data_IF_577634689092
#
_entry.id   IF_577634689092
#
_cell.length_a   1.000
_cell.length_b   1.000
_cell.length_c   1.000
_cell.angle_alpha   90.00
_cell.angle_beta   90.00
_cell.angle_gamma   90.00
#
_symmetry.space_group_name_H-M   'P 1'
#
loop_
_entity.id
_entity.type
_entity.pdbx_description
1 polymer ?
#
# COMPACT_ATOMS: atom_id res chain seq x y z
N UNK A 1 -18.30 -22.78 5.53
CA UNK A 1 -16.84 -22.62 5.94
C UNK A 1 -15.78 -22.26 4.57
N UNK A 2 -16.23 -22.70 3.41
CA UNK A 2 -15.05 -22.64 2.45
C UNK A 2 -15.77 -21.16 1.35
N UNK A 3 -17.25 -20.83 1.70
CA UNK A 3 -17.17 -19.43 1.22
C UNK A 3 -16.72 -18.07 1.61
N UNK A 4 -16.69 -18.60 3.26
CA UNK A 4 -16.09 -16.92 4.43
C UNK A 4 -14.59 -17.03 4.65
N UNK A 5 -13.92 -18.36 3.70
CA UNK A 5 -12.51 -18.28 3.90
C UNK A 5 -12.17 -17.15 2.82
N UNK A 6 -12.70 -18.22 1.41
CA UNK A 6 -12.56 -17.66 0.11
C UNK A 6 -13.04 -15.82 0.08
N UNK A 7 -14.26 -15.70 0.99
CA UNK A 7 -14.65 -14.33 1.00
C UNK A 7 -12.86 -13.23 1.16
N UNK A 8 -12.64 -13.96 2.48
CA UNK A 8 -11.64 -13.11 3.59
C UNK A 8 -10.62 -13.22 2.70
N UNK A 9 -10.14 -14.01 2.24
CA UNK A 9 -8.97 -14.06 1.21
C UNK A 9 -8.84 -13.11 -0.05
N UNK A 10 -9.88 -13.38 -0.61
CA UNK A 10 -10.00 -11.80 -1.44
C UNK A 10 -9.70 -10.40 -0.73
N UNK A 11 -10.22 -10.15 0.29
CA UNK A 11 -9.94 -8.89 0.73
C UNK A 11 -9.13 -8.75 1.18
N UNK A 12 -8.34 -9.78 1.92
CA UNK A 12 -6.95 -10.09 2.42
C UNK A 12 -6.12 -9.47 0.91
N UNK A 13 -5.88 -9.75 0.05
CA UNK A 13 -5.41 -9.95 -1.29
C UNK A 13 -5.99 -8.20 -2.09
N UNK A 14 -6.78 -7.70 -2.19
CA UNK A 14 -7.58 -6.93 -2.35
C UNK A 14 -6.77 -5.36 -1.04
N UNK A 15 -6.77 -5.36 0.16
CA UNK A 15 -6.22 -4.51 0.76
C UNK A 15 -3.98 -4.88 0.81
N UNK A 16 -3.74 -6.16 0.07
CA UNK A 16 -2.42 -6.21 0.02
C UNK A 16 -2.13 -4.86 -1.35
N UNK A 17 -3.06 -5.39 -2.43
CA UNK A 17 -2.99 -5.16 -3.82
C UNK A 17 -2.71 -3.44 -3.48
N UNK A 18 -3.69 -2.87 -2.44
CA UNK A 18 -4.28 -1.60 -2.94
C UNK A 18 -2.99 -1.01 -2.04
N UNK A 19 -2.59 -1.55 -0.82
CA UNK A 19 -1.04 -1.13 -0.09
C UNK A 19 0.18 -0.83 -1.13
N UNK A 20 0.26 -1.77 -2.22
CA UNK A 20 1.55 -2.33 -3.56
C UNK A 20 1.32 -0.18 -4.38
N UNK A 21 -0.33 -0.72 -5.03
CA UNK A 21 -0.37 0.74 -5.58
C UNK A 21 -0.23 2.14 -4.64
N UNK A 22 -0.65 2.21 -3.52
CA UNK A 22 -0.39 3.41 -2.90
C UNK A 22 1.36 3.41 -2.83
N UNK A 23 2.05 2.63 -2.38
CA UNK A 23 3.58 2.32 -2.63
C UNK A 23 4.30 2.94 -3.83
N UNK A 24 3.58 2.09 -4.67
CA UNK A 24 4.53 2.42 -6.45
C UNK A 24 3.63 4.46 -6.85
N UNK A 25 2.70 4.68 -6.45
CA UNK A 25 2.08 5.84 -6.55
C UNK A 25 3.21 6.96 -6.13
N UNK A 26 3.43 6.57 -4.66
CA UNK A 26 4.70 7.23 -4.26
C UNK A 26 6.19 7.67 -4.91
N UNK A 27 6.52 6.02 -5.17
CA UNK A 27 7.69 5.55 -6.08
C UNK A 27 7.95 6.64 -7.43
N UNK A 28 6.87 6.64 -8.26
CA UNK A 28 6.66 7.47 -9.37
C UNK A 28 6.50 9.01 -8.90
N UNK A 29 5.66 9.27 -7.67
CA UNK A 29 5.98 10.49 -7.46
C UNK A 29 7.52 11.08 -7.02
N UNK A 30 8.36 10.65 -6.51
CA UNK A 30 9.42 10.90 -6.02
C UNK A 30 10.68 10.70 -7.53
N UNK A 31 10.16 9.61 -8.41
CA UNK A 31 11.20 9.49 -9.62
C UNK A 31 10.51 11.23 -10.54
N UNK A 32 9.47 11.24 -10.30
CA UNK A 32 9.23 12.51 -11.46
C UNK A 32 9.35 13.79 -10.77
N UNK A 33 10.08 14.07 -9.14
CA UNK A 33 10.52 15.25 -8.51
C UNK A 33 12.02 15.21 -9.23
N UNK A 34 12.52 14.09 -9.16
CA UNK A 34 13.62 13.74 -9.44
C UNK A 34 13.97 14.05 -10.76
N UNK A 35 13.14 13.84 -12.07
CA UNK A 35 13.07 14.04 -13.11
C UNK A 35 13.59 15.60 -13.33
N UNK A 36 12.08 16.35 -12.95
CA UNK A 36 12.06 17.61 -12.87
C UNK A 36 12.60 18.41 -12.40
N UNK A 37 13.54 18.19 -11.25
CA UNK A 37 14.86 18.67 -11.05
C UNK A 37 16.51 18.39 -11.84
N UNK A 38 16.32 17.02 -12.89
CA UNK A 38 17.22 17.16 -12.85
C UNK A 38 17.34 17.97 -14.56
N UNK A 39 15.88 18.28 -14.92
CA UNK A 39 15.68 18.69 -16.47
C UNK A 39 15.28 20.34 -16.11
N UNK A 40 15.72 20.82 -15.04
CA UNK A 40 15.74 22.03 -14.66
C UNK A 40 14.24 23.05 -14.27
N UNK A 41 13.41 22.09 -13.83
CA UNK A 41 11.89 22.23 -14.35
C UNK A 41 11.57 23.82 -13.63
N UNK A 42 10.57 24.86 -13.88
CA UNK A 42 10.30 25.95 -12.87
C UNK A 42 10.34 25.56 -11.06
N UNK A 43 10.74 26.63 -10.64
CA UNK A 43 10.68 26.63 -9.15
C UNK A 43 9.77 25.90 -8.61
N UNK A 44 8.39 26.73 -8.92
CA UNK A 44 7.52 26.60 -8.36
C UNK A 44 6.88 24.96 -8.52
N UNK A 45 7.12 24.45 -9.66
CA UNK A 45 6.73 23.36 -9.98
C UNK A 45 7.32 22.09 -9.25
N UNK A 46 8.80 22.37 -8.85
CA UNK A 46 9.57 21.27 -8.13
C UNK A 46 9.09 21.47 -6.73
N UNK A 47 9.23 22.60 -6.07
CA UNK A 47 8.81 23.10 -5.00
C UNK A 47 6.88 22.18 -4.64
N UNK A 48 6.43 22.73 -5.45
CA UNK A 48 5.02 21.67 -5.15
C UNK A 48 4.93 20.23 -4.99
N UNK A 49 5.75 19.59 -5.81
CA UNK A 49 5.95 18.22 -6.03
C UNK A 49 6.75 17.92 -4.28
N UNK A 50 7.73 18.49 -4.34
CA UNK A 50 8.55 18.10 -2.83
C UNK A 50 8.07 18.21 -1.79
N UNK A 51 7.15 19.39 -1.13
CA UNK A 51 6.08 19.44 -0.59
C UNK A 51 5.03 18.52 -0.11
N UNK A 52 4.47 18.15 -1.10
CA UNK A 52 3.93 16.47 -1.17
C UNK A 52 4.25 15.48 -0.87
N UNK A 53 5.67 15.50 -1.43
CA UNK A 53 6.23 13.61 -1.26
C UNK A 53 6.77 14.05 0.27
N UNK A 54 7.13 15.25 0.93
CA UNK A 54 7.73 15.30 2.39
C UNK A 54 7.06 15.15 3.03
N UNK A 55 5.38 15.55 2.60
CA UNK A 55 4.24 15.49 3.69
C UNK A 55 3.80 13.71 3.67
N UNK A 56 4.63 12.85 2.35
CA UNK A 56 4.39 11.81 2.39
C UNK A 56 5.57 10.86 2.76
N UNK A 57 6.35 11.59 3.48
CA UNK A 57 7.88 10.71 3.58
C UNK A 57 7.74 9.74 4.20
N UNK A 58 6.95 8.87 4.88
CA UNK A 58 6.91 7.26 5.47
C UNK A 58 5.70 6.52 4.99
N UNK A 59 4.83 7.16 4.40
CA UNK A 59 3.74 6.54 4.35
C UNK A 59 3.47 5.70 2.51
N UNK A 60 4.49 6.03 1.85
CA UNK A 60 4.73 5.55 0.79
C UNK A 60 5.20 4.36 0.81
N UNK A 61 6.70 4.31 1.31
CA UNK A 61 7.48 3.50 1.73
C UNK A 61 6.59 2.28 2.64
N UNK A 62 5.93 2.50 3.53
CA UNK A 62 5.97 1.80 4.48
C UNK A 62 4.02 1.00 4.24
N UNK A 63 3.19 1.63 2.96
CA UNK A 63 2.14 1.18 2.28
C UNK A 63 2.73 -0.48 1.47
N UNK A 64 3.87 0.39 0.86
CA UNK A 64 4.35 -1.13 -0.35
C UNK A 64 5.01 -1.94 0.12
N UNK A 65 5.47 -1.96 1.66
CA UNK A 65 6.09 -3.05 2.82
C UNK A 65 5.10 -3.60 3.12
N UNK A 66 3.85 -3.26 3.78
CA UNK A 66 2.68 -3.30 4.16
C UNK A 66 2.08 -4.54 3.12
N UNK A 67 1.79 -3.85 1.97
CA UNK A 67 0.75 -4.15 0.70
C UNK A 67 2.03 -5.44 0.41
N UNK A 68 3.19 -5.68 0.56
CA UNK A 68 3.88 -7.12 -0.18
C UNK A 68 3.43 -7.83 1.21
N UNK A 69 3.92 -7.22 2.46
CA UNK A 69 3.85 -8.58 3.78
C UNK A 69 2.39 -9.02 3.67
N UNK A 70 0.97 -8.61 3.26
CA UNK A 70 -0.02 -8.57 2.88
C UNK A 70 -0.51 -9.67 2.07
N UNK A 71 -0.12 -9.51 1.20
CA UNK A 71 -0.02 -10.32 -0.11
C UNK A 71 0.73 -11.79 0.27
N UNK A 72 2.08 -11.53 0.59
CA UNK A 72 2.69 -12.83 1.11
C UNK A 72 2.30 -14.19 2.28
N UNK A 73 1.54 -13.26 3.27
CA UNK A 73 1.06 -13.94 4.49
C UNK A 73 -0.39 -14.00 3.96
N UNK A 74 -1.51 -14.02 3.37
CA UNK A 74 -2.14 -13.65 2.64
C UNK A 74 -3.19 -15.09 3.36
N UNK A 75 -2.68 -16.36 2.88
CA UNK A 75 -3.03 -17.67 3.17
C UNK A 75 -3.54 -17.54 5.24
N UNK A 76 -2.10 -17.30 5.93
CA UNK A 76 -2.22 -17.47 7.34
C UNK A 76 -2.90 -16.29 7.68
N UNK A 77 -2.96 -14.80 7.56
CA UNK A 77 -3.99 -14.07 7.58
C UNK A 77 -5.48 -13.89 7.67
N UNK A 78 -6.03 -14.86 6.56
CA UNK A 78 -6.84 -15.63 6.07
C UNK A 78 -7.17 -16.13 7.12
N UNK A 79 -6.53 -17.29 7.59
CA UNK A 79 -7.38 -18.67 8.23
C UNK A 79 -7.32 -17.93 10.07
N UNK A 80 -6.23 -16.78 10.52
CA UNK A 80 -6.66 -16.12 11.80
C UNK A 80 -7.65 -15.24 11.73
N UNK A 81 -8.00 -14.62 10.52
CA UNK A 81 -9.42 -13.68 10.46
C UNK A 81 -10.56 -14.65 10.79
N UNK A 82 -10.46 -15.58 9.81
CA UNK A 82 -11.69 -16.94 10.11
C UNK A 82 -11.57 -17.76 11.18
N UNK A 83 -10.65 -17.82 11.98
CA UNK A 83 -10.74 -18.23 13.38
C UNK A 83 -10.89 -17.51 14.30
N UNK A 84 -10.92 -15.94 13.66
CA UNK A 84 -11.19 -14.75 15.20
C UNK A 84 -12.67 -14.86 15.18
N UNK A 85 -12.87 -14.57 13.99
CA UNK A 85 -14.51 -14.48 13.36
C UNK A 85 -15.20 -15.60 14.24
N UNK A 86 -14.70 -16.85 14.21
CA UNK A 86 -15.84 -17.66 15.10
C UNK A 86 -15.72 -17.95 16.41
N UNK A 87 -14.83 -17.33 16.72
CA UNK A 87 -14.54 -17.47 18.34
C UNK A 87 -15.53 -15.82 19.01
N UNK A 88 -15.83 -15.03 18.24
CA UNK A 88 -16.70 -13.79 18.57
C UNK A 88 -17.80 -14.24 18.44
N UNK A 89 -18.29 -14.86 17.47
CA UNK A 89 -19.80 -16.01 17.20
C UNK A 89 -20.63 -16.65 18.36
N UNK A 90 -20.09 -17.22 19.55
CA UNK A 90 -20.62 -17.97 20.43
C UNK A 90 -20.49 -17.11 21.45
#
# INVERSE_FOLDING_TARGET
MHRAYNNALVLIRFFGLVGIIFGLMWFANVAAASLLSAVRAPEWLRLALWEGIVQQQLSGPIWFIAGLIILKNSEELTEFLVKATKQDGD
#
